data_IF_386254019971
#
_entry.id   IF_386254019971
#
_cell.length_a   1.000
_cell.length_b   1.000
_cell.length_c   1.000
_cell.angle_alpha   90.00
_cell.angle_beta   90.00
_cell.angle_gamma   90.00
#
_symmetry.space_group_name_H-M   'P 1'
#
loop_
_entity.id
_entity.type
_entity.pdbx_description
1 polymer ?
#
# COMPACT_ATOMS: atom_id res chain seq x y z
N UNK A 1 22.35 -23.38 -7.59
CA UNK A 1 22.60 -22.91 -6.67
C UNK A 1 22.92 -21.15 -7.12
N UNK A 2 22.08 -20.37 -6.75
CA UNK A 2 22.80 -19.22 -7.16
C UNK A 2 23.63 -18.33 -5.98
N UNK A 3 24.73 -17.89 -6.57
CA UNK A 3 26.08 -17.50 -5.54
C UNK A 3 25.06 -16.58 -4.46
N UNK A 4 25.82 -17.10 -3.15
CA UNK A 4 25.53 -16.93 -2.20
C UNK A 4 25.44 -15.20 -1.85
N UNK A 5 25.58 -14.50 -2.36
CA UNK A 5 25.38 -12.75 -2.35
C UNK A 5 24.19 -12.16 -2.26
N UNK A 6 22.90 -13.05 -2.52
CA UNK A 6 21.39 -12.68 -2.23
C UNK A 6 21.22 -11.87 -1.27
N UNK A 7 21.75 -12.31 0.09
CA UNK A 7 21.36 -12.29 0.99
C UNK A 7 22.21 -10.73 1.31
N UNK A 8 23.51 -10.34 0.94
CA UNK A 8 24.01 -9.25 1.14
C UNK A 8 23.79 -8.68 0.10
N UNK A 9 23.83 -8.38 -0.99
CA UNK A 9 22.62 -7.50 -1.47
C UNK A 9 21.25 -6.88 -1.35
N UNK A 10 20.50 -7.75 -0.73
CA UNK A 10 19.21 -7.31 -0.11
C UNK A 10 20.00 -6.83 1.22
N UNK A 11 20.36 -6.92 1.96
CA UNK A 11 21.26 -6.31 3.00
C UNK A 11 21.17 -4.72 2.90
N UNK A 12 22.01 -5.17 2.17
CA UNK A 12 22.71 -3.63 1.52
C UNK A 12 21.29 -2.78 0.66
N UNK A 13 20.36 -3.03 0.02
CA UNK A 13 19.61 -2.27 -0.28
C UNK A 13 18.69 -1.89 0.85
N UNK A 14 18.51 -3.06 1.85
CA UNK A 14 17.83 -2.79 2.92
C UNK A 14 17.82 -1.56 3.65
N UNK A 15 19.29 -1.52 4.27
CA UNK A 15 20.25 -0.86 4.89
C UNK A 15 20.13 1.04 4.08
N UNK A 16 20.82 0.75 2.90
CA UNK A 16 21.63 2.21 2.32
C UNK A 16 19.91 2.79 1.46
N UNK A 17 18.69 1.78 1.44
CA UNK A 17 17.87 2.30 -0.06
C UNK A 17 16.95 2.15 1.32
N UNK A 18 15.98 1.51 1.95
CA UNK A 18 14.81 1.34 2.19
C UNK A 18 14.28 1.91 3.87
N UNK A 19 15.58 1.74 4.60
CA UNK A 19 15.65 1.84 6.19
C UNK A 19 15.79 3.53 6.30
N UNK A 20 16.51 3.90 5.48
CA UNK A 20 16.17 5.80 5.25
C UNK A 20 15.13 6.82 5.05
N UNK A 21 14.67 5.40 4.13
CA UNK A 21 13.05 6.13 3.16
C UNK A 21 12.21 5.75 4.35
N UNK A 22 12.17 4.65 5.24
CA UNK A 22 11.27 4.26 6.48
C UNK A 22 9.68 3.46 5.50
N UNK A 23 8.73 3.17 6.30
CA UNK A 23 7.61 2.57 5.40
C UNK A 23 7.57 3.58 4.88
N UNK A 24 6.63 5.13 5.25
CA UNK A 24 6.25 6.18 4.54
C UNK A 24 7.09 6.67 3.39
N UNK A 25 8.20 6.67 3.29
CA UNK A 25 8.50 7.20 1.87
C UNK A 25 9.07 5.78 0.93
N UNK A 26 8.67 4.84 1.23
CA UNK A 26 8.63 3.58 0.47
C UNK A 26 7.14 3.38 -0.24
N UNK A 27 5.83 3.87 0.64
CA UNK A 27 4.90 4.11 -0.01
C UNK A 27 4.64 5.43 -0.86
N UNK A 28 5.32 6.53 -0.77
CA UNK A 28 5.47 7.89 -1.72
C UNK A 28 6.31 6.97 -2.75
N UNK A 29 7.36 6.68 -2.54
CA UNK A 29 8.31 5.64 -3.67
C UNK A 29 6.99 5.04 -4.90
N UNK A 30 6.38 4.36 -3.83
CA UNK A 30 5.67 3.03 -4.66
C UNK A 30 4.26 3.80 -5.40
N UNK A 31 3.62 5.14 -4.72
CA UNK A 31 2.62 6.27 -5.34
C UNK A 31 3.20 6.93 -7.04
N UNK A 32 4.98 7.42 -7.04
CA UNK A 32 5.45 7.55 -8.01
C UNK A 32 5.74 6.97 -9.19
N UNK A 33 5.88 5.92 -8.89
CA UNK A 33 6.65 4.52 -9.67
C UNK A 33 5.50 3.39 -10.05
N UNK A 34 4.68 3.18 -9.08
CA UNK A 34 4.32 1.77 -9.60
C UNK A 34 2.52 2.05 -10.00
N UNK A 35 2.60 3.58 -10.91
CA UNK A 35 1.56 3.94 -11.34
C UNK A 35 0.70 2.64 -12.15
N UNK A 36 1.30 1.39 -13.01
CA UNK A 36 0.92 0.37 -13.81
C UNK A 36 0.14 -0.73 -13.13
N UNK A 37 0.58 -1.03 -12.07
CA UNK A 37 0.17 -2.76 -11.15
C UNK A 37 -0.97 -1.86 -10.21
N UNK A 38 -0.58 0.03 -10.09
CA UNK A 38 -2.25 0.12 -9.34
C UNK A 38 -3.23 0.43 -10.61
N UNK A 39 -2.92 0.57 -10.96
CA UNK A 39 -3.99 0.92 -13.00
C UNK A 39 -4.66 -0.58 -13.02
N UNK A 40 -3.66 -1.73 -12.82
CA UNK A 40 -3.95 -3.21 -13.05
C UNK A 40 -5.22 -3.13 -12.30
N UNK A 41 -4.72 -3.07 -11.31
CA UNK A 41 -6.03 -3.54 -9.47
C UNK A 41 -7.03 -2.74 -10.03
N UNK A 42 -7.50 -1.54 -10.27
CA UNK A 42 -8.25 -0.87 -10.63
C UNK A 42 -9.55 -1.09 -11.72
N UNK A 43 -8.28 -1.31 -12.56
CA UNK A 43 -9.60 -2.03 -13.84
C UNK A 43 -9.90 -3.28 -13.71
N UNK A 44 -9.27 -4.04 -12.63
CA UNK A 44 -9.72 -5.43 -11.78
C UNK A 44 -11.12 -5.06 -11.09
N UNK A 45 -10.88 -3.99 -10.22
CA UNK A 45 -12.19 -3.83 -9.35
C UNK A 45 -13.26 -3.24 -10.48
N UNK A 46 -13.05 -2.90 -11.53
CA UNK A 46 -14.15 -1.69 -12.27
C UNK A 46 -14.84 -2.94 -13.07
N UNK A 47 -14.46 -4.47 -13.46
CA UNK A 47 -15.26 -5.66 -13.60
C UNK A 47 -16.09 -6.65 -12.62
N UNK A 48 -17.67 -5.96 -12.60
CA UNK A 48 -18.20 -6.95 -11.63
C UNK A 48 -18.02 -8.39 -12.06
N UNK A 49 -17.68 -8.93 -12.91
CA UNK A 49 -17.51 -10.29 -13.07
C UNK A 49 -16.46 -10.70 -12.18
N UNK A 50 -15.44 -9.98 -11.31
CA UNK A 50 -14.53 -10.29 -10.86
C UNK A 50 -14.52 -11.03 -9.61
N UNK A 51 -15.98 -10.51 -9.24
CA UNK A 51 -16.26 -10.23 -7.49
C UNK A 51 -16.65 -11.86 -6.86
N UNK A 52 -16.50 -12.13 -5.61
CA UNK A 52 -15.64 -11.04 -5.21
C UNK A 52 -14.04 -11.02 -4.90
N UNK A 53 -13.63 -9.95 -4.60
CA UNK A 53 -12.43 -9.84 -4.59
C UNK A 53 -11.89 -10.09 -3.41
N UNK A 54 -10.42 -10.39 -3.07
CA UNK A 54 -9.87 -10.68 -2.37
C UNK A 54 -7.91 -9.74 -2.42
N UNK A 55 -7.88 -8.90 -2.05
CA UNK A 55 -6.34 -8.35 -2.07
C UNK A 55 -5.63 -8.66 -1.41
N UNK A 56 -4.39 -9.01 -1.54
CA UNK A 56 -3.10 -9.74 -0.35
C UNK A 56 -2.13 -9.49 -1.11
N UNK A 57 -1.08 -9.24 -0.45
CA UNK A 57 0.51 -9.09 -0.52
C UNK A 57 1.26 -10.24 0.31
N UNK A 58 2.45 -10.04 1.11
CA UNK A 58 3.02 -11.15 1.84
C UNK A 58 2.28 -10.94 3.39
N UNK A 59 1.87 -10.17 3.99
CA UNK A 59 1.79 -9.74 4.97
C UNK A 59 0.63 -9.13 5.59
N UNK A 60 -0.12 -8.83 3.83
CA UNK A 60 -1.55 -8.02 3.92
C UNK A 60 -1.87 -6.66 4.68
N UNK A 61 -0.12 -5.77 4.72
CA UNK A 61 -0.07 -4.97 5.76
C UNK A 61 0.54 -3.39 4.83
N UNK A 62 1.61 -3.93 3.97
CA UNK A 62 2.20 -2.32 3.50
C UNK A 62 1.34 -2.04 1.78
N UNK A 63 1.77 -3.12 1.29
CA UNK A 63 1.55 -3.08 -0.37
C UNK A 63 -0.33 -2.84 -0.62
N UNK A 64 -0.50 -4.14 0.10
CA UNK A 64 -2.54 -4.20 0.32
C UNK A 64 -2.80 -3.07 1.01
N UNK A 65 -2.39 -2.99 2.18
CA UNK A 65 -3.04 -0.90 2.94
C UNK A 65 -2.75 -0.15 2.00
N UNK A 66 -1.66 0.27 1.34
CA UNK A 66 -1.97 1.21 0.26
C UNK A 66 -3.22 1.36 -0.82
N UNK A 67 -3.04 -0.34 -1.39
CA UNK A 67 -3.86 0.35 -2.24
C UNK A 67 -5.56 0.39 -1.73
N UNK A 68 -5.61 -0.28 -0.57
CA UNK A 68 -7.10 -0.27 0.30
C UNK A 68 -6.95 1.23 0.36
N UNK A 69 -6.75 1.87 1.07
CA UNK A 69 -6.02 3.17 1.40
C UNK A 69 -7.04 4.12 0.32
N UNK A 70 -5.88 3.99 -0.67
CA UNK A 70 -6.50 4.57 -2.10
C UNK A 70 -7.74 4.43 -2.52
N UNK A 71 -8.22 3.31 -2.60
CA UNK A 71 -9.48 2.98 -2.90
C UNK A 71 -10.71 3.49 -2.08
N UNK A 72 -10.58 3.16 -0.85
CA UNK A 72 -11.33 3.82 0.21
C UNK A 72 -11.17 5.38 0.20
N UNK A 73 -10.27 6.13 -0.04
CA UNK A 73 -9.79 7.66 -0.09
C UNK A 73 -10.71 7.72 -1.64
N UNK A 74 -11.13 7.16 -2.38
CA UNK A 74 -11.60 7.32 -3.96
C UNK A 74 -13.13 6.95 -3.40
N UNK A 75 -13.84 6.60 -2.52
CA UNK A 75 -14.68 6.18 -2.10
C UNK A 75 -14.93 7.13 -1.17
N UNK A 76 -14.38 7.98 -0.89
CA UNK A 76 -14.79 9.23 0.46
C UNK A 76 -15.15 8.94 1.81
N UNK A 77 -14.57 7.60 1.95
CA UNK A 77 -14.34 7.04 3.03
C UNK A 77 -13.46 7.80 4.41
N UNK A 78 -13.88 8.18 5.43
CA UNK A 78 -12.97 9.27 6.07
C UNK A 78 -11.88 8.68 6.86
N UNK A 79 -10.77 9.99 6.09
CA UNK A 79 -9.48 9.53 6.80
C UNK A 79 -8.79 8.62 8.52
N UNK A 80 -9.88 9.10 9.39
CA UNK A 80 -9.62 7.92 10.59
C UNK A 80 -9.88 6.89 10.51
N UNK A 81 -11.23 6.46 9.59
CA UNK A 81 -11.97 5.30 9.33
C UNK A 81 -10.65 4.03 8.50
N UNK A 82 -9.76 4.43 7.63
CA UNK A 82 -9.34 4.04 7.23
C UNK A 82 -7.85 3.85 7.98
N UNK A 83 -7.35 4.65 8.50
CA UNK A 83 -6.35 4.70 9.63
C UNK A 83 -6.91 3.72 10.67
N UNK A 84 -7.96 3.56 11.32
CA UNK A 84 -8.28 2.41 12.33
C UNK A 84 -8.35 1.36 11.44
N UNK A 85 -8.81 0.88 9.89
CA UNK A 85 -8.88 -0.26 9.19
C UNK A 85 -7.16 -0.67 8.88
N UNK A 86 -6.60 0.10 8.64
CA UNK A 86 -4.99 0.03 8.12
C UNK A 86 -4.42 -0.44 9.34
N UNK A 87 -4.87 -0.22 11.20
CA UNK A 87 -4.12 -0.44 12.37
C UNK A 87 -4.92 -1.54 12.74
N UNK A 88 -6.07 -2.37 11.84
CA UNK A 88 -6.51 -3.26 12.58
C UNK A 88 -5.38 -4.36 12.26
N UNK A 89 -5.01 -4.13 11.21
CA UNK A 89 -3.88 -5.36 10.56
C UNK A 89 -3.03 -5.65 11.48
N UNK A 90 -2.46 -4.83 12.68
CA UNK A 90 -1.19 -4.48 14.16
C UNK A 90 -1.15 -6.14 14.27
N UNK A 91 -2.79 -6.25 14.83
CA UNK A 91 -3.12 -7.05 15.79
C UNK A 91 -2.46 -8.72 15.15
N UNK A 92 -2.99 -8.75 13.99
CA UNK A 92 -3.24 -10.04 13.72
C UNK A 92 -1.31 -10.53 13.50
N UNK A 93 -1.04 -9.52 12.94
CA UNK A 93 0.65 -9.61 13.05
C UNK A 93 0.96 -9.96 14.17
N UNK A 94 0.71 -9.70 15.11
CA UNK A 94 1.56 -10.00 16.43
C UNK A 94 1.94 -11.47 17.03
N UNK A 95 0.92 -12.83 15.73
CA UNK A 95 1.49 -14.20 15.93
C UNK A 95 2.84 -14.12 15.85
N UNK A 96 2.94 -13.51 14.50
CA UNK A 96 4.69 -13.95 13.70
C UNK A 96 5.55 -12.90 13.93
N UNK A 97 5.50 -11.94 14.82
CA UNK A 97 6.24 -10.91 14.61
C UNK A 97 8.05 -11.13 15.14
N UNK A 98 7.90 -12.49 16.16
CA UNK A 98 9.26 -13.40 16.03
C UNK A 98 10.02 -13.39 15.12
N UNK A 99 9.66 -14.25 14.15
CA UNK A 99 9.66 -14.82 12.84
C UNK A 99 9.97 -13.28 11.46
N UNK A 100 9.28 -12.11 11.95
CA UNK A 100 9.28 -11.44 11.13
C UNK A 100 10.97 -10.51 11.23
N UNK A 101 10.81 -10.04 12.68
CA UNK A 101 12.01 -9.47 13.11
C UNK A 101 13.18 -9.96 12.98
N UNK A 102 13.16 -11.40 12.85
CA UNK A 102 14.22 -12.13 12.28
C UNK A 102 14.43 -11.86 10.68
N UNK A 103 13.80 -12.07 9.71
CA UNK A 103 13.69 -11.71 8.51
C UNK A 103 14.22 -10.44 8.11
N UNK A 104 13.45 -9.23 8.67
CA UNK A 104 14.11 -7.77 9.02
C UNK A 104 15.50 -7.88 9.10
N UNK A 105 15.86 -8.13 10.63
CA UNK A 105 17.28 -8.46 10.63
C UNK A 105 18.11 -8.76 9.28
N UNK A 106 18.00 -9.60 8.72
CA UNK A 106 18.52 -10.27 7.77
C UNK A 106 18.49 -9.16 6.35
N UNK A 107 17.59 -8.96 6.28
CA UNK A 107 17.41 -7.39 5.49
C UNK A 107 18.00 -6.17 5.79
N UNK A 108 18.42 -5.85 6.77
CA UNK A 108 18.80 -4.73 7.07
C UNK A 108 18.25 -3.74 7.74
N UNK A 109 16.77 -4.29 7.91
CA UNK A 109 15.36 -3.39 8.50
C UNK A 109 15.50 -3.33 10.01
N UNK A 110 14.83 -2.08 10.36
CA UNK A 110 14.10 -2.14 11.77
C UNK A 110 13.15 -2.88 12.04
N UNK A 111 12.78 -2.93 13.83
CA UNK A 111 11.70 -3.44 14.19
C UNK A 111 10.41 -2.44 13.54
N UNK A 112 10.29 -1.39 12.74
CA UNK A 112 9.11 -0.40 12.85
C UNK A 112 8.79 -0.69 11.30
N UNK A 113 9.51 -1.77 10.81
CA UNK A 113 8.92 -1.99 9.60
C UNK A 113 8.09 -3.42 9.43
N UNK A 114 7.92 -4.23 10.84
CA UNK A 114 7.00 -5.20 11.48
C UNK A 114 5.73 -4.23 11.77
N UNK A 115 5.67 -2.93 12.11
CA UNK A 115 4.58 -2.19 12.67
C UNK A 115 3.91 -1.57 11.54
N UNK A 116 2.44 -1.19 11.88
CA UNK A 116 1.51 -0.12 10.94
C UNK A 116 1.86 0.96 11.92
N UNK A 117 2.61 2.05 11.19
CA UNK A 117 3.12 3.12 11.72
C UNK A 117 1.98 4.69 11.94
N UNK A 118 2.15 4.61 13.20
CA UNK A 118 0.94 5.68 13.73
C UNK A 118 1.16 7.19 12.58
N UNK A 119 0.13 7.68 11.82
CA UNK A 119 0.13 8.59 10.85
C UNK A 119 0.58 8.44 10.15
N UNK A 120 0.59 7.11 9.34
CA UNK A 120 0.98 6.44 7.81
C UNK A 120 -0.03 6.47 6.80
N UNK A 121 -1.50 6.74 7.38
CA UNK A 121 -2.47 6.72 6.19
C UNK A 121 -2.76 8.45 5.90
N UNK A 122 -2.31 9.19 6.73
CA UNK A 122 -2.59 10.81 7.20
C UNK A 122 -1.43 10.96 6.20
N UNK A 123 -0.25 10.84 6.83
CA UNK A 123 0.62 11.27 5.78
C UNK A 123 0.92 10.76 4.44
N UNK A 124 0.25 9.55 3.82
CA UNK A 124 0.52 9.09 2.45
C UNK A 124 -0.91 10.40 1.64
N UNK A 125 -2.40 10.53 2.79
CA UNK A 125 -3.52 11.22 1.79
C UNK A 125 -2.76 12.68 1.71
N UNK A 126 -2.00 13.13 2.57
CA UNK A 126 -1.61 14.09 2.44
C UNK A 126 -0.10 14.23 1.49
N UNK A 127 0.41 13.74 1.44
CA UNK A 127 1.20 13.43 0.11
C UNK A 127 0.35 13.64 -1.53
N UNK A 128 -0.66 12.90 -1.59
CA UNK A 128 -1.18 12.78 -2.55
C UNK A 128 -2.44 13.59 -2.70
N UNK A 129 -2.11 14.75 -1.13
CA UNK A 129 -3.42 16.11 -1.75
C UNK A 129 -2.38 16.76 -2.31
N UNK A 130 -1.28 17.14 -1.06
CA UNK A 130 -0.31 18.26 -1.92
C UNK A 130 0.45 18.09 -3.32
N UNK A 131 0.52 16.65 -3.64
CA UNK A 131 1.70 16.73 -4.82
C UNK A 131 0.93 16.89 -5.98
N UNK A 132 0.01 15.99 -6.29
CA UNK A 132 -1.35 15.40 -7.24
C UNK A 132 -2.86 16.17 -7.29
N UNK A 133 -3.04 17.16 -6.16
CA UNK A 133 -4.13 17.99 -6.36
C UNK A 133 -5.21 17.02 -5.79
N UNK A 134 -5.41 15.82 -5.23
CA UNK A 134 -6.26 14.81 -4.35
C UNK A 134 -6.66 13.05 -5.43
N UNK A 135 -6.91 12.61 -4.25
CA UNK A 135 -6.81 10.94 -5.01
C UNK A 135 -7.42 10.84 -6.49
N UNK A 136 -8.23 11.37 -6.52
CA UNK A 136 -9.47 11.31 -8.04
C UNK A 136 -8.80 11.55 -8.99
N UNK A 137 -7.44 13.05 -8.63
CA UNK A 137 -7.01 13.36 -9.80
C UNK A 137 -5.74 12.67 -9.87
N UNK A 138 -5.37 12.01 -8.42
CA UNK A 138 -4.00 10.99 -8.65
C UNK A 138 -4.39 9.44 -9.53
N UNK A 139 -5.33 9.11 -9.14
CA UNK A 139 -5.67 7.93 -9.83
C UNK A 139 -5.88 8.47 -11.42
N UNK A 140 -6.47 9.60 -11.88
CA UNK A 140 -6.92 9.82 -13.52
C UNK A 140 -5.37 10.02 -14.00
N UNK A 141 -5.10 11.23 -13.89
CA UNK A 141 -3.74 11.74 -14.29
C UNK A 141 -2.42 11.13 -14.09
N UNK A 142 -2.05 9.87 -13.28
CA UNK A 142 -1.10 9.82 -13.03
C UNK A 142 -1.02 8.22 -12.92
N UNK A 143 -2.29 7.43 -13.04
CA UNK A 143 -2.34 6.27 -13.04
C UNK A 143 -3.30 5.62 -14.14
N UNK A 144 -3.91 6.02 -14.49
CA UNK A 144 -4.93 6.06 -15.62
C UNK A 144 -6.37 5.86 -15.13
N UNK A 145 -6.61 5.64 -14.08
CA UNK A 145 -7.90 5.62 -13.82
C UNK A 145 -8.59 6.54 -14.32
N UNK A 146 -9.87 6.44 -15.67
CA UNK A 146 -10.19 7.81 -15.80
C UNK A 146 -11.58 7.72 -15.14
N UNK A 147 -12.11 9.08 -14.96
CA UNK A 147 -13.36 9.12 -14.00
C UNK A 147 -14.63 8.06 -14.52
N UNK A 148 -14.54 7.89 -15.31
CA UNK A 148 -15.82 6.56 -15.89
C UNK A 148 -15.43 5.22 -14.98
N UNK A 149 -14.13 4.77 -15.22
CA UNK A 149 -13.99 3.46 -13.88
C UNK A 149 -13.83 4.16 -12.98
N UNK A 150 -13.74 5.12 -12.59
CA UNK A 150 -13.95 5.40 -10.93
C UNK A 150 -14.99 5.38 -10.80
N UNK A 151 -16.42 5.93 -11.13
CA UNK A 151 -18.06 5.91 -10.95
C UNK A 151 -18.42 4.43 -11.15
N UNK A 152 -17.34 3.75 -12.33
CA UNK A 152 -18.31 1.98 -12.31
C UNK A 152 -17.79 1.28 -10.97
N UNK A 153 -16.52 1.78 -10.28
CA UNK A 153 -16.37 0.78 -8.94
C UNK A 153 -16.95 1.35 -8.00
N UNK A 154 -17.32 2.63 -7.76
CA UNK A 154 -18.50 3.80 -6.88
C UNK A 154 -19.18 2.76 -6.92
N UNK A 155 -20.00 2.54 -8.09
CA UNK A 155 -21.50 1.78 -8.47
C UNK A 155 -21.21 0.20 -7.66
N UNK A 156 -20.56 -0.11 -8.12
CA UNK A 156 -20.32 -1.37 -7.79
C UNK A 156 -19.90 -2.01 -6.44
N UNK A 157 -19.44 -0.93 -5.37
CA UNK A 157 -19.05 -0.94 -3.80
C UNK A 157 -20.00 -0.81 -3.12
N UNK A 158 -20.92 0.68 -4.04
CA UNK A 158 -21.92 1.20 -3.07
C UNK A 158 -23.10 0.60 -2.87
N UNK A 159 -23.21 -0.09 -4.27
CA UNK A 159 -24.85 -0.27 -4.02
C UNK A 159 -25.29 -1.96 -4.54
N UNK A 160 -24.41 -2.60 -3.49
CA UNK A 160 -24.69 -3.75 -2.85
C UNK A 160 -25.91 -3.79 -1.62
#
# INVERSE_FOLDING_TARGET
MALGYRIEAVSIIGTEVMQPRGLTGLAFDTLASSTMEIFSVFRLLADEKNYPVMIHCTQGKDRTGLIVLLLLSMLEVPVAAIAADYRASERELEVEMEERLDELRKGGLEADFARCPTGFVEAVVAEIENKYGGIERYLNEKVGVDEGMQRKIRSIMLHQ
#
